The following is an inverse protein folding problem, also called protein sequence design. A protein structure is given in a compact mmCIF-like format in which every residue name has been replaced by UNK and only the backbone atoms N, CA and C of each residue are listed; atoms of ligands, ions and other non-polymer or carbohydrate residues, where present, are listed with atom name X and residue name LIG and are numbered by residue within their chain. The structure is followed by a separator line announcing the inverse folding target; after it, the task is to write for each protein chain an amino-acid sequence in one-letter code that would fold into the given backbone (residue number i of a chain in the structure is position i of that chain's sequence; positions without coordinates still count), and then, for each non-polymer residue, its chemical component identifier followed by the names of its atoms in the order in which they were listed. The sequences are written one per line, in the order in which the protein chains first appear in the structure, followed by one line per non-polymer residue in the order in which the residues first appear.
data_IF_729306251984
#
_entry.id   IF_729306251984
#
_cell.length_a   1.000
_cell.length_b   1.000
_cell.length_c   1.000
_cell.angle_alpha   90.00
_cell.angle_beta   90.00
_cell.angle_gamma   90.00
#
_symmetry.space_group_name_H-M   'P 1'
#
loop_
_entity.id
_entity.type
_entity.pdbx_description
1 polymer ?
#
# COMPACT_ATOMS: atom_id res chain seq x y z
N UNK A 1 -12.19 16.90 20.04
CA UNK A 1 -12.96 15.42 20.05
C UNK A 1 -12.57 14.55 19.00
N UNK A 2 -11.17 14.19 19.46
CA UNK A 2 -10.84 13.19 18.88
C UNK A 2 -11.07 11.83 18.39
N UNK A 3 -11.21 11.50 17.29
CA UNK A 3 -12.01 10.12 16.39
C UNK A 3 -10.97 8.87 16.51
N UNK A 4 -11.50 8.17 17.48
CA UNK A 4 -10.50 7.00 17.87
C UNK A 4 -10.43 6.01 16.74
N UNK A 5 -9.18 5.82 16.88
CA UNK A 5 -8.13 5.05 15.21
C UNK A 5 -8.72 3.33 15.43
N UNK A 6 -9.40 3.27 16.64
CA UNK A 6 -10.32 1.66 16.56
C UNK A 6 -11.76 1.36 15.69
N UNK A 7 -12.13 2.79 15.32
CA UNK A 7 -13.68 3.02 14.44
C UNK A 7 -13.39 2.45 12.98
N UNK A 8 -12.69 1.54 12.33
CA UNK A 8 -12.68 0.90 11.43
C UNK A 8 -13.19 -0.29 11.83
N UNK A 9 -13.31 -1.16 12.99
CA UNK A 9 -14.03 -2.36 13.74
C UNK A 9 -15.60 -1.93 13.38
N UNK A 10 -16.08 -1.81 11.87
CA UNK A 10 -17.37 -2.04 11.74
C UNK A 10 -17.73 -3.15 11.84
N UNK A 11 -18.74 -3.88 12.02
CA UNK A 11 -19.38 -5.21 11.63
C UNK A 11 -20.37 -4.78 10.68
N UNK A 12 -19.37 -5.81 9.65
CA UNK A 12 -19.86 -5.69 7.89
C UNK A 12 -21.41 -7.19 8.24
N UNK A 13 -21.16 -7.93 9.36
CA UNK A 13 -22.09 -8.87 9.37
C UNK A 13 -23.49 -8.33 8.44
N UNK A 14 -24.39 -9.67 8.21
CA UNK A 14 -25.60 -9.42 7.40
C UNK A 14 -26.78 -9.07 8.57
N UNK A 15 -27.55 -7.72 7.59
CA UNK A 15 -28.49 -7.43 8.59
C UNK A 15 -29.56 -7.71 8.32
N UNK A 16 -30.26 -8.43 8.68
CA UNK A 16 -32.05 -9.74 8.45
C UNK A 16 -32.78 -8.29 8.88
N UNK A 17 -33.68 -8.21 7.96
CA UNK A 17 -35.19 -7.40 8.05
C UNK A 17 -36.07 -8.49 7.56
N UNK A 18 -37.26 -8.39 8.01
CA UNK A 18 -38.80 -9.24 7.56
C UNK A 18 -38.93 -9.45 6.15
N UNK A 19 -38.32 -8.23 5.19
CA UNK A 19 -38.46 -8.68 3.71
C UNK A 19 -37.59 -8.83 3.11
N UNK A 20 -36.20 -8.02 3.39
CA UNK A 20 -35.03 -8.27 2.75
C UNK A 20 -33.71 -8.41 4.00
N UNK A 21 -32.49 -9.22 3.32
CA UNK A 21 -31.28 -9.67 3.85
C UNK A 21 -30.03 -8.03 3.23
N UNK A 22 -29.89 -7.48 3.83
CA UNK A 22 -28.66 -6.17 3.47
C UNK A 22 -27.57 -7.10 4.20
N UNK A 23 -26.66 -7.46 3.16
CA UNK A 23 -24.69 -8.17 3.29
C UNK A 23 -23.74 -7.09 2.05
N UNK A 24 -22.61 -7.03 3.27
CA UNK A 24 -21.75 -6.67 2.10
C UNK A 24 -21.04 -7.29 1.27
N UNK A 25 -21.01 -6.90 0.10
CA UNK A 25 -20.62 -7.53 -1.26
C UNK A 25 -19.62 -7.29 -2.42
N UNK A 26 -19.00 -5.84 -1.36
CA UNK A 26 -18.13 -5.34 -2.08
C UNK A 26 -17.14 -4.46 -1.32
N UNK A 27 -16.23 -4.37 -0.87
CA UNK A 27 -15.26 -3.48 -0.01
C UNK A 27 -14.22 -3.19 -0.67
N UNK A 28 -14.36 -1.53 -1.11
CA UNK A 28 -12.69 -1.22 -1.73
C UNK A 28 -12.49 0.30 -0.85
N UNK A 29 -11.37 0.65 -1.52
CA UNK A 29 -10.47 2.27 -0.88
C UNK A 29 -11.44 3.22 -0.97
N UNK A 30 -12.97 3.83 -1.77
CA UNK A 30 -13.15 4.71 -1.56
C UNK A 30 -15.06 3.85 -1.17
N UNK A 31 -15.09 2.82 -1.23
CA UNK A 31 -16.85 2.93 -1.55
C UNK A 31 -16.79 0.95 -0.90
N UNK A 32 -17.78 0.96 -0.01
CA UNK A 32 -18.93 -0.53 0.24
C UNK A 32 -20.17 -0.60 -0.17
N UNK A 33 -20.17 -1.75 -0.93
CA UNK A 33 -21.47 -1.89 -1.55
C UNK A 33 -22.21 -3.32 -0.98
N UNK A 34 -23.33 -2.46 -0.82
CA UNK A 34 -23.71 -3.60 0.14
C UNK A 34 -25.21 -4.24 -0.75
N UNK A 35 -25.00 -5.42 -0.90
CA UNK A 35 -26.24 -6.24 -1.70
C UNK A 35 -27.52 -6.72 -1.03
N UNK A 36 -28.67 -6.16 -1.35
CA UNK A 36 -29.83 -5.75 -0.46
C UNK A 36 -30.79 -7.13 -1.67
N UNK A 37 -31.37 -8.38 -0.71
CA UNK A 37 -31.74 -9.75 -1.21
C UNK A 37 -33.24 -9.57 -0.88
N UNK A 38 -34.18 -9.61 -1.19
CA UNK A 38 -35.66 -9.41 -0.92
C UNK A 38 -35.76 -11.18 -0.44
N UNK A 39 -36.82 -11.35 0.74
CA UNK A 39 -36.97 -12.74 1.45
C UNK A 39 -37.32 -13.95 0.55
N UNK A 40 -38.60 -13.15 0.35
CA UNK A 40 -39.48 -13.53 -0.86
C UNK A 40 -38.91 -14.14 -2.14
N UNK A 41 -37.47 -13.98 -2.40
CA UNK A 41 -36.82 -14.27 -3.97
C UNK A 41 -37.14 -13.05 -4.78
N UNK A 42 -36.41 -12.88 -5.62
CA UNK A 42 -36.46 -11.75 -6.68
C UNK A 42 -34.56 -11.29 -6.86
N UNK A 43 -34.78 -10.32 -7.64
CA UNK A 43 -33.80 -9.29 -8.42
C UNK A 43 -33.18 -8.91 -6.79
N UNK A 44 -31.58 -8.68 -6.56
CA UNK A 44 -31.40 -8.14 -5.38
C UNK A 44 -30.93 -6.36 -6.26
N UNK A 45 -31.10 -5.68 -5.10
CA UNK A 45 -30.53 -4.25 -5.17
C UNK A 45 -29.36 -3.66 -4.28
N UNK A 46 -28.06 -2.92 -5.16
CA UNK A 46 -27.21 -2.38 -4.41
C UNK A 46 -26.94 -1.23 -4.15
N UNK A 47 -26.33 -1.14 -2.72
CA UNK A 47 -26.28 0.38 -2.21
C UNK A 47 -25.07 1.06 -2.16
N UNK A 48 -24.59 1.33 -3.27
CA UNK A 48 -23.00 2.33 -2.47
C UNK A 48 -22.55 2.81 -1.62
N UNK A 49 -21.91 3.20 -0.62
CA UNK A 49 -21.86 4.14 0.37
C UNK A 49 -20.06 4.15 0.11
N UNK A 50 -20.13 5.62 -0.01
CA UNK A 50 -18.54 6.03 0.97
C UNK A 50 -17.85 5.18 1.91
N UNK A 51 -16.78 4.81 2.10
CA UNK A 51 -16.03 4.61 3.13
C UNK A 51 -16.94 4.77 4.17
N UNK A 52 -15.90 6.70 4.43
CA UNK A 52 -16.61 7.13 6.20
C UNK A 52 -18.08 7.38 6.47
N UNK A 53 -19.21 7.00 5.21
CA UNK A 53 -20.66 7.25 5.67
C UNK A 53 -20.71 5.61 5.53
N UNK A 54 -20.20 4.54 6.11
CA UNK A 54 -20.75 3.69 6.32
C UNK A 54 -21.09 3.41 7.71
N UNK A 55 -20.56 3.98 8.74
CA UNK A 55 -21.06 4.06 10.01
C UNK A 55 -22.92 4.29 9.77
N UNK A 56 -22.63 5.59 9.49
CA UNK A 56 -23.93 6.21 9.14
C UNK A 56 -25.16 5.25 8.80
N UNK A 57 -24.63 4.98 7.70
CA UNK A 57 -25.51 4.01 6.66
C UNK A 57 -25.69 2.85 7.71
N UNK A 58 -25.07 2.44 8.74
CA UNK A 58 -25.75 0.99 9.15
C UNK A 58 -26.36 1.61 10.66
N UNK A 59 -25.96 2.81 10.92
CA UNK A 59 -26.65 2.81 11.67
C UNK A 59 -28.51 3.28 11.62
N UNK A 60 -28.63 3.95 10.41
CA UNK A 60 -29.84 4.04 9.82
C UNK A 60 -30.69 2.64 9.34
N UNK A 61 -29.75 2.10 8.98
CA UNK A 61 -30.28 0.49 8.67
C UNK A 61 -30.35 -0.18 9.74
N UNK A 62 -29.69 -0.08 11.01
CA UNK A 62 -30.22 -0.53 11.89
C UNK A 62 -31.25 -0.46 12.61
N UNK A 63 -31.64 1.15 12.96
CA UNK A 63 -32.97 1.81 13.37
C UNK A 63 -34.02 1.60 12.12
N UNK A 64 -33.61 1.02 11.22
CA UNK A 64 -35.30 0.59 10.21
C UNK A 64 -35.58 1.82 9.60
N UNK A 65 -34.63 2.71 9.45
CA UNK A 65 -34.78 3.90 9.08
C UNK A 65 -34.98 4.17 7.40
N UNK A 66 -34.29 3.57 6.91
CA UNK A 66 -33.63 2.49 4.99
C UNK A 66 -34.98 1.74 4.90
N UNK A 67 -35.62 1.08 5.76
CA UNK A 67 -36.16 0.14 5.36
C UNK A 67 -37.54 0.31 3.64
N UNK A 68 -38.14 0.97 3.96
CA UNK A 68 -39.25 2.35 2.94
C UNK A 68 -38.77 2.01 1.79
N UNK A 69 -37.33 2.97 2.31
CA UNK A 69 -36.44 3.27 0.58
C UNK A 69 -35.99 1.55 0.19
N UNK A 70 -35.46 1.04 0.77
CA UNK A 70 -35.22 -0.74 0.30
C UNK A 70 -36.07 -1.32 -0.52
N UNK A 71 -37.65 -1.45 0.65
CA UNK A 71 -38.41 -2.10 0.06
C UNK A 71 -39.12 -1.54 -1.05
N UNK A 72 -39.33 -0.26 -1.66
CA UNK A 72 -39.33 0.54 -2.50
C UNK A 72 -38.06 0.68 -4.39
N UNK A 73 -37.20 0.18 -3.38
CA UNK A 73 -36.05 0.20 -4.36
C UNK A 73 -36.30 -1.22 -5.18
N UNK A 74 -36.33 -2.58 -4.19
CA UNK A 74 -36.75 -3.67 -4.80
C UNK A 74 -37.51 -3.68 -5.32
N UNK A 75 -39.13 -3.72 -5.12
CA UNK A 75 -40.11 -3.61 -6.26
C UNK A 75 -39.85 -2.70 -7.64
N UNK A 76 -39.11 -1.98 -8.03
CA UNK A 76 -38.85 -0.53 -9.00
C UNK A 76 -38.47 -2.08 -9.93
N UNK A 77 -39.43 -1.66 -11.07
CA UNK A 77 -38.72 -2.38 -12.36
C UNK A 77 -37.30 -1.73 -12.84
N UNK A 78 -36.61 -2.27 -13.48
CA UNK A 78 -35.33 -2.34 -14.35
C UNK A 78 -34.97 -1.27 -15.12
N UNK A 79 -34.31 -0.37 -14.44
CA UNK A 79 -33.94 0.71 -15.26
C UNK A 79 -32.99 0.40 -16.63
N UNK A 80 -33.04 0.47 -17.52
CA UNK A 80 -31.83 0.38 -18.49
C UNK A 80 -30.94 1.78 -18.71
N UNK A 81 -30.55 1.59 -17.39
CA UNK A 81 -29.21 3.12 -17.52
C UNK A 81 -28.56 3.07 -15.92
N UNK A 82 -26.81 2.59 -16.24
CA UNK A 82 -26.14 2.81 -15.32
C UNK A 82 -26.25 4.38 -14.39
N UNK A 83 -26.35 4.40 -12.91
CA UNK A 83 -26.10 5.35 -12.76
C UNK A 83 -24.83 5.74 -12.23
N UNK A 84 -24.07 6.87 -12.42
CA UNK A 84 -22.76 7.30 -12.84
C UNK A 84 -22.21 6.82 -10.94
N UNK A 85 -21.06 6.77 -10.60
CA UNK A 85 -20.88 6.52 -9.25
C UNK A 85 -20.38 7.59 -8.69
N UNK A 86 -20.31 7.73 -7.23
CA UNK A 86 -20.03 9.11 -6.82
C UNK A 86 -18.80 9.37 -7.11
N UNK A 87 -18.35 10.73 -6.90
CA UNK A 87 -16.88 11.49 -7.76
C UNK A 87 -15.86 11.05 -6.15
N UNK A 88 -14.70 10.57 -6.33
CA UNK A 88 -13.43 9.96 -5.48
C UNK A 88 -12.93 11.24 -4.74
N UNK A 89 -12.86 10.78 -3.67
CA UNK A 89 -12.49 11.66 -2.83
C UNK A 89 -10.66 12.34 -3.04
N UNK A 90 -10.67 13.55 -2.74
CA UNK A 90 -9.47 14.45 -3.27
C UNK A 90 -8.11 14.28 -2.55
N UNK A 91 -8.14 13.08 -1.39
CA UNK A 91 -6.77 12.81 -0.95
C UNK A 91 -5.81 12.09 -1.38
N UNK A 92 -4.29 12.11 -0.78
CA UNK A 92 -3.40 11.36 -0.85
C UNK A 92 -3.58 10.22 -0.02
N UNK A 93 -3.03 8.85 -0.73
CA UNK A 93 -3.84 7.46 0.15
C UNK A 93 -2.28 6.75 0.33
N UNK A 94 -1.76 6.28 1.23
CA UNK A 94 -0.91 5.29 1.53
C UNK A 94 -1.32 3.75 1.59
N UNK A 95 -0.26 2.71 0.83
CA UNK A 95 -0.57 1.60 1.43
C UNK A 95 0.44 0.74 0.92
N UNK A 96 0.62 -0.96 1.40
CA UNK A 96 1.84 -1.56 0.90
C UNK A 96 1.48 -2.75 0.41
N UNK A 97 2.23 -3.11 0.02
CA UNK A 97 1.84 -4.87 0.08
C UNK A 97 3.25 -5.61 -0.18
N UNK A 98 2.89 -6.82 0.89
CA UNK A 98 4.69 -7.57 1.09
C UNK A 98 4.25 -8.92 0.81
N UNK A 99 5.18 -8.91 0.18
CA UNK A 99 5.78 -10.36 -0.66
C UNK A 99 5.86 -11.54 0.57
N UNK A 100 5.93 -12.76 0.53
CA UNK A 100 6.46 -13.42 1.56
C UNK A 100 7.06 -15.00 0.58
N UNK A 101 8.11 -15.40 1.03
CA UNK A 101 8.38 -16.78 1.00
C UNK A 101 7.76 -17.86 1.65
N UNK A 102 7.28 -18.85 1.53
CA UNK A 102 6.55 -19.55 2.44
C UNK A 102 7.33 -20.92 2.43
N UNK A 103 7.61 -21.87 3.40
CA UNK A 103 8.90 -22.68 3.42
C UNK A 103 8.34 -23.81 4.77
N UNK A 104 8.29 -25.05 4.25
CA UNK A 104 8.15 -26.24 5.07
C UNK A 104 9.51 -26.94 5.37
N UNK A 105 9.20 -27.96 5.95
CA UNK A 105 10.67 -28.67 6.23
C UNK A 105 11.22 -29.31 4.86
N UNK A 106 10.51 -29.50 4.06
CA UNK A 106 11.26 -30.36 2.89
C UNK A 106 11.33 -28.86 1.91
N UNK A 107 11.21 -27.54 2.04
CA UNK A 107 11.75 -26.32 1.59
C UNK A 107 10.23 -25.78 1.35
N UNK A 108 10.83 -24.66 -0.09
CA UNK A 108 10.05 -23.53 -0.35
C UNK A 108 8.80 -24.45 -1.01
N UNK A 109 7.29 -23.95 -0.60
CA UNK A 109 6.09 -24.20 -1.09
C UNK A 109 5.52 -23.53 -1.61
N UNK A 110 4.39 -23.70 -2.60
CA UNK A 110 4.06 -22.64 -3.72
C UNK A 110 2.67 -22.41 -3.48
N UNK A 111 2.42 -20.88 -2.38
CA UNK A 111 1.26 -20.08 -2.00
C UNK A 111 0.27 -20.01 -2.94
N UNK A 112 0.01 -21.11 -4.00
CA UNK A 112 -0.88 -20.92 -5.18
C UNK A 112 -1.50 -21.93 -4.53
N UNK A 113 -1.35 -23.22 -4.44
CA UNK A 113 -1.58 -23.82 -4.01
C UNK A 113 -2.20 -24.30 -2.36
N UNK A 114 -1.52 -23.80 -1.79
CA UNK A 114 -1.85 -23.96 -0.31
C UNK A 114 -2.59 -22.65 -0.14
N UNK A 115 -2.63 -21.51 -0.15
CA UNK A 115 -3.53 -20.60 -0.34
C UNK A 115 -5.16 -21.08 -1.07
N UNK A 116 -5.35 -22.07 -1.53
CA UNK A 116 -6.21 -22.37 -2.48
C UNK A 116 -7.41 -22.95 -1.19
N UNK A 117 -6.56 -23.87 0.04
CA UNK A 117 -7.37 -24.39 0.97
C UNK A 117 -7.17 -23.47 2.27
N UNK A 118 -6.39 -22.53 2.56
CA UNK A 118 -6.66 -21.16 3.68
C UNK A 118 -8.52 -20.50 3.63
N UNK A 119 -9.22 -20.30 4.44
CA UNK A 119 -10.36 -19.82 4.83
C UNK A 119 -9.88 -18.07 5.29
N UNK A 120 -9.26 -17.50 4.56
CA UNK A 120 -8.80 -16.07 4.62
C UNK A 120 -9.86 -14.87 4.91
N UNK A 121 -10.70 -15.10 3.46
CA UNK A 121 -11.83 -14.35 3.45
C UNK A 121 -12.87 -15.08 2.08
N UNK A 122 -13.10 -13.48 1.52
CA UNK A 122 -14.05 -13.95 0.32
C UNK A 122 -13.62 -13.80 -1.14
N UNK A 123 -13.56 -14.32 -1.84
CA UNK A 123 -12.80 -14.66 -3.26
C UNK A 123 -13.61 -13.48 -4.17
N UNK A 124 -13.34 -11.94 -4.18
CA UNK A 124 -13.81 -11.19 -4.73
C UNK A 124 -13.49 -10.55 -5.80
N UNK A 125 -12.37 -10.76 -6.27
CA UNK A 125 -11.53 -9.94 -7.09
C UNK A 125 -11.28 -11.24 -8.54
N UNK A 126 -12.19 -10.37 -9.78
CA UNK A 126 -12.20 -11.14 -11.15
C UNK A 126 -11.06 -11.44 -11.84
N UNK A 127 -10.09 -10.33 -11.53
CA UNK A 127 -8.91 -10.35 -12.32
C UNK A 127 -7.89 -10.96 -11.33
N UNK A 128 -7.97 -11.82 -10.30
CA UNK A 128 -7.34 -12.21 -9.52
C UNK A 128 -7.82 -12.96 -8.75
N UNK A 129 -7.81 -14.63 -9.41
CA UNK A 129 -8.78 -15.69 -8.62
C UNK A 129 -7.81 -16.49 -7.28
N UNK A 130 -6.74 -15.58 -7.05
CA UNK A 130 -6.35 -16.20 -5.68
C UNK A 130 -6.35 -15.32 -4.74
N UNK A 131 -6.51 -13.88 -5.44
CA UNK A 131 -6.84 -12.64 -4.03
C UNK A 131 -8.24 -13.33 -2.89
N UNK A 132 -7.90 -13.01 -2.10
CA UNK A 132 -9.03 -13.46 -0.81
C UNK A 132 -9.09 -11.63 0.02
N UNK A 133 -10.54 -11.43 -0.19
CA UNK A 133 -10.45 -10.49 0.80
C UNK A 133 -10.62 -10.50 2.30
N UNK A 134 -10.12 -10.27 3.08
CA UNK A 134 -9.45 -10.30 4.87
C UNK A 134 -10.73 -9.26 5.37
N UNK A 135 -11.56 -9.64 6.59
CA UNK A 135 -12.35 -9.20 7.51
C UNK A 135 -11.88 -8.29 7.67
N UNK A 136 -10.24 -7.89 8.15
CA UNK A 136 -9.59 -6.91 8.57
C UNK A 136 -9.42 -5.61 7.02
N UNK A 137 -10.10 -6.18 5.80
CA UNK A 137 -10.10 -5.15 5.02
C UNK A 137 -9.15 -4.85 4.32
N UNK A 138 -8.06 -5.39 4.18
CA UNK A 138 -6.94 -6.03 3.25
C UNK A 138 -7.07 -7.03 2.36
N UNK A 139 -6.35 -7.93 1.40
CA UNK A 139 -6.18 -9.02 0.71
C UNK A 139 -5.08 -9.96 0.86
N UNK A 140 -5.41 -11.02 0.94
CA UNK A 140 -3.87 -11.57 0.64
C UNK A 140 -4.38 -12.52 -0.96
N UNK A 141 -3.25 -12.69 -0.99
CA UNK A 141 -2.87 -13.56 -2.68
C UNK A 141 -1.75 -13.80 -2.97
N UNK A 142 -1.63 -14.37 -4.03
CA UNK A 142 -0.40 -15.27 -3.97
C UNK A 142 0.66 -14.13 -6.01
N UNK A 143 1.54 -13.35 -5.60
CA UNK A 143 2.19 -13.34 -6.86
C UNK A 143 3.17 -14.36 -6.78
N UNK A 144 3.48 -14.75 -8.27
CA UNK A 144 4.21 -16.14 -8.95
C UNK A 144 3.69 -17.52 -7.58
N UNK A 145 4.32 -17.90 -6.92
CA UNK A 145 5.14 -18.95 -5.95
C UNK A 145 4.54 -18.55 -4.07
N UNK A 146 5.14 -16.62 -4.09
CA UNK A 146 4.97 -16.25 -3.09
C UNK A 146 3.65 -15.56 -2.46
N UNK A 147 3.36 -15.45 -1.54
CA UNK A 147 1.98 -15.00 -0.77
C UNK A 147 2.25 -13.53 -0.46
N UNK A 148 1.31 -12.82 -0.89
CA UNK A 148 1.30 -11.48 -0.85
C UNK A 148 0.31 -10.81 0.27
N UNK A 149 0.45 -9.86 1.01
CA UNK A 149 -0.58 -9.14 1.63
C UNK A 149 -0.19 -7.97 1.24
N UNK A 150 -1.62 -7.66 1.03
CA UNK A 150 -2.01 -5.95 0.77
C UNK A 150 -2.54 -5.21 1.72
N UNK A 151 -2.15 -4.25 2.07
CA UNK A 151 -2.92 -3.41 3.04
C UNK A 151 -4.36 -2.53 2.25
N UNK A 152 -5.51 -2.56 3.35
CA UNK A 152 -6.37 -1.45 2.37
C UNK A 152 -5.59 -0.35 2.31
N UNK A 153 -6.18 1.01 1.63
CA UNK A 153 -5.88 2.59 1.68
C UNK A 153 -5.98 2.92 2.60
N UNK A 154 -4.83 3.52 3.36
CA UNK A 154 -5.03 4.70 4.39
C UNK A 154 -4.68 6.24 4.37
N UNK A 155 -5.94 6.72 4.08
CA UNK A 155 -5.63 8.80 3.52
C UNK A 155 -4.32 9.13 4.41
N UNK A 156 -3.41 10.10 3.87
CA UNK A 156 -2.77 10.63 3.94
C UNK A 156 -3.27 11.77 5.42
N UNK A 157 -2.35 11.42 6.59
CA UNK A 157 -2.59 12.01 7.57
C UNK A 157 -1.79 11.74 8.96
N UNK A 158 -2.34 12.37 9.68
CA UNK A 158 -1.86 12.12 11.14
C UNK A 158 -1.70 10.26 11.44
N UNK A 159 -0.72 10.18 11.90
CA UNK A 159 -0.80 8.89 12.16
C UNK A 159 -1.00 7.46 10.88
N UNK A 160 -1.15 8.22 9.46
CA UNK A 160 -1.10 7.58 8.58
C UNK A 160 -0.10 5.99 7.92
N UNK A 161 0.70 6.62 8.65
CA UNK A 161 2.38 5.52 8.06
C UNK A 161 1.78 4.67 9.18
N UNK A 162 1.71 4.86 10.56
CA UNK A 162 1.84 4.02 11.67
C UNK A 162 0.21 2.91 11.12
N UNK A 163 -0.75 3.61 11.17
CA UNK A 163 -1.91 2.36 10.37
C UNK A 163 -1.61 1.48 9.29
N UNK A 164 -0.76 1.69 8.54
CA UNK A 164 -0.18 1.19 7.10
C UNK A 164 0.37 0.19 7.96
N UNK A 165 1.41 0.42 9.00
CA UNK A 165 2.47 -0.46 9.40
C UNK A 165 1.59 -1.53 10.69
N UNK A 166 0.07 -0.74 11.00
CA UNK A 166 -0.37 -2.17 12.22
C UNK A 166 -1.36 -2.58 11.03
N UNK A 167 -1.32 -2.38 9.82
CA UNK A 167 -2.51 -3.26 9.14
C UNK A 167 -1.49 -4.35 8.47
N UNK A 168 -0.39 -4.12 8.17
CA UNK A 168 0.56 -5.11 7.69
C UNK A 168 0.91 -5.76 8.53
N UNK A 169 1.05 -5.81 9.98
CA UNK A 169 1.51 -6.77 10.80
C UNK A 169 0.38 -7.81 10.98
N UNK A 170 -1.14 -7.37 10.75
CA UNK A 170 -2.30 -7.71 10.72
C UNK A 170 -2.24 -9.07 9.91
N UNK A 171 -2.30 -8.19 9.07
CA UNK A 171 -2.38 -9.17 7.57
C UNK A 171 -1.11 -10.07 7.57
N UNK A 172 -0.04 -10.26 8.04
CA UNK A 172 1.22 -11.04 8.46
C UNK A 172 0.69 -12.16 9.50
N UNK A 173 0.27 -11.79 10.66
CA UNK A 173 0.39 -12.39 11.71
C UNK A 173 -0.96 -13.60 11.02
N UNK A 174 -2.04 -12.94 10.27
CA UNK A 174 -3.36 -13.50 10.26
C UNK A 174 -3.11 -14.81 8.58
N UNK A 175 -1.84 -14.29 8.08
CA UNK A 175 -1.31 -15.58 6.97
C UNK A 175 -1.02 -16.49 8.05
N UNK A 176 0.06 -16.36 8.72
CA UNK A 176 1.14 -16.98 9.45
C UNK A 176 0.19 -17.79 10.22
N UNK A 177 -1.12 -17.56 10.64
CA UNK A 177 -1.71 -18.14 11.68
C UNK A 177 -2.72 -19.12 10.53
N UNK A 178 -3.41 -18.52 9.97
CA UNK A 178 -3.88 -19.57 9.24
C UNK A 178 -2.95 -20.91 8.18
N UNK A 179 -1.87 -20.69 8.19
CA UNK A 179 -0.63 -21.43 7.70
C UNK A 179 -0.41 -22.14 8.66
N UNK A 180 -0.37 -22.09 9.61
CA UNK A 180 0.43 -22.99 11.13
C UNK A 180 -0.78 -24.04 11.31
N UNK A 181 -2.25 -23.36 11.07
CA UNK A 181 -3.63 -23.98 11.58
C UNK A 181 -3.81 -25.46 10.40
N UNK A 182 -3.61 -24.86 9.04
CA UNK A 182 -4.16 -25.44 7.97
C UNK A 182 -2.86 -26.90 7.95
N UNK A 183 -1.44 -26.19 8.05
CA UNK A 183 -0.22 -27.02 7.60
C UNK A 183 0.52 -27.38 8.68
N UNK A 184 0.46 -27.08 9.74
CA UNK A 184 1.14 -27.67 11.00
C UNK A 184 2.34 -26.13 11.29
N UNK A 185 3.47 -26.36 12.48
CA UNK A 185 4.18 -25.38 12.91
C UNK A 185 5.37 -24.93 12.34
N UNK A 186 5.65 -25.84 11.44
CA UNK A 186 6.90 -26.26 10.66
C UNK A 186 6.76 -25.17 9.19
N UNK A 187 5.57 -24.69 8.94
CA UNK A 187 5.61 -23.91 8.04
C UNK A 187 5.69 -22.23 8.29
N UNK A 188 6.81 -22.01 7.92
CA UNK A 188 6.98 -19.97 7.96
C UNK A 188 6.93 -19.75 7.29
N UNK A 189 7.09 -18.26 7.46
CA UNK A 189 6.88 -17.09 6.42
C UNK A 189 8.11 -16.25 6.12
N UNK A 190 8.52 -16.03 5.60
CA UNK A 190 9.92 -14.98 4.87
C UNK A 190 9.96 -14.25 4.86
N UNK A 191 9.65 -12.81 4.90
CA UNK A 191 9.61 -11.39 4.54
C UNK A 191 10.57 -11.63 2.96
N UNK A 192 10.08 -11.24 1.89
CA UNK A 192 10.60 -10.62 0.80
C UNK A 192 11.16 -9.84 0.15
N UNK A 193 9.93 -9.62 -0.25
CA UNK A 193 9.91 -7.54 -0.92
C UNK A 193 8.64 -6.63 -0.07
N UNK A 194 8.86 -5.35 -0.46
CA UNK A 194 8.04 -4.70 -0.05
C UNK A 194 7.99 -3.75 -1.05
N UNK A 195 5.93 -3.42 -1.67
CA UNK A 195 6.00 -2.37 -2.43
C UNK A 195 5.07 -1.32 -1.31
N UNK A 196 5.61 -0.55 -1.63
CA UNK A 196 5.20 1.31 -1.40
C UNK A 196 4.02 1.65 -2.00
N UNK A 197 3.01 1.98 -2.25
CA UNK A 197 2.01 2.44 -2.82
C UNK A 197 1.26 4.10 -2.57
N UNK A 198 1.45 4.83 -3.12
CA UNK A 198 1.21 6.38 -2.83
C UNK A 198 0.44 6.90 -3.80
N UNK A 199 -0.77 7.56 -3.58
CA UNK A 199 -1.63 7.79 -4.74
C UNK A 199 -0.95 9.09 -5.69
N UNK A 200 -0.99 8.61 -6.76
CA UNK A 200 -0.85 9.33 -7.91
C UNK A 200 -1.95 9.89 -9.00
N UNK A 201 -1.52 11.36 -9.62
CA UNK A 201 -2.32 11.73 -10.82
C UNK A 201 -2.12 10.59 -11.92
N UNK A 202 -3.25 9.86 -12.33
CA UNK A 202 -3.54 9.37 -13.32
C UNK A 202 -2.31 9.72 -14.59
N UNK A 203 -2.82 10.86 -15.42
CA UNK A 203 -2.13 11.42 -16.52
C UNK A 203 -0.52 11.75 -16.16
N UNK A 204 0.02 11.37 -17.02
CA UNK A 204 1.81 11.45 -16.42
C UNK A 204 2.46 10.99 -15.75
N UNK A 205 1.39 9.68 -15.33
CA UNK A 205 2.13 8.55 -14.60
C UNK A 205 3.64 8.23 -14.79
N UNK A 206 4.12 7.93 -16.26
CA UNK A 206 5.44 7.45 -16.72
C UNK A 206 6.41 9.09 -16.58
N UNK A 207 5.82 9.98 -16.74
CA UNK A 207 7.30 10.89 -16.25
C UNK A 207 6.79 11.51 -14.85
N UNK A 208 6.34 11.16 -14.17
CA UNK A 208 6.37 11.08 -12.87
C UNK A 208 7.19 10.04 -12.18
N UNK A 209 6.66 8.84 -12.40
CA UNK A 209 7.78 7.43 -12.13
C UNK A 209 8.91 8.25 -12.56
N UNK A 210 9.26 8.66 -13.56
CA UNK A 210 11.02 8.62 -14.24
C UNK A 210 11.36 10.19 -13.18
N UNK A 211 10.63 11.04 -12.73
CA UNK A 211 10.93 11.81 -12.15
C UNK A 211 11.18 11.39 -10.53
N UNK A 212 10.19 10.69 -10.19
CA UNK A 212 11.31 10.05 -8.29
C UNK A 212 11.88 9.52 -8.79
N UNK A 213 12.06 8.34 -10.12
CA UNK A 213 13.50 8.28 -9.95
C UNK A 213 14.58 8.80 -9.94
N UNK A 214 14.75 9.55 -10.75
CA UNK A 214 15.67 10.06 -11.17
C UNK A 214 16.36 11.50 -9.81
N UNK A 215 15.78 11.16 -8.83
CA UNK A 215 16.05 12.64 -7.76
C UNK A 215 15.78 11.87 -6.49
N UNK A 216 14.89 10.76 -6.23
CA UNK A 216 14.36 10.14 -5.09
C UNK A 216 14.65 8.55 -5.04
N UNK A 217 15.12 8.16 -6.08
CA UNK A 217 15.09 6.40 -5.97
C UNK A 217 16.45 6.43 -4.91
N UNK A 218 17.75 6.90 -5.16
CA UNK A 218 18.84 6.66 -3.83
C UNK A 218 18.48 7.05 -3.00
N UNK A 219 17.94 7.56 -2.46
CA UNK A 219 17.38 7.82 -1.06
C UNK A 219 16.28 6.89 -0.35
N UNK A 220 15.45 6.44 -1.21
CA UNK A 220 14.56 5.53 -0.75
C UNK A 220 14.89 4.23 -0.72
N UNK A 221 16.08 3.92 -1.82
CA UNK A 221 17.05 2.88 -1.47
C UNK A 221 17.61 2.90 -0.50
N UNK A 222 18.32 3.88 0.16
CA UNK A 222 19.07 4.00 1.34
C UNK A 222 17.92 3.71 3.03
N UNK A 223 16.42 4.12 2.72
CA UNK A 223 15.74 4.05 3.37
C UNK A 223 15.07 2.35 3.88
N UNK A 224 15.07 2.10 2.87
CA UNK A 224 14.10 0.58 2.42
C UNK A 224 14.31 -0.74 2.58
N UNK A 225 15.80 -0.08 1.57
CA UNK A 225 16.81 -1.42 0.72
C UNK A 225 18.07 -1.88 1.95
N UNK A 226 18.39 -2.93 1.61
CA UNK A 226 19.07 -3.62 2.57
C UNK A 226 20.41 -4.42 1.93
N UNK A 227 21.55 -4.46 1.87
CA UNK A 227 23.02 -4.52 1.72
C UNK A 227 22.80 -5.51 0.60
N UNK A 228 22.13 -6.90 0.51
CA UNK A 228 21.99 -7.51 -0.72
C UNK A 228 20.86 -6.93 -1.25
N UNK A 229 20.34 -6.47 -1.19
CA UNK A 229 19.52 -5.85 -2.16
C UNK A 229 19.86 -5.47 -4.10
N UNK A 230 18.83 -5.85 -4.75
CA UNK A 230 19.30 -5.83 -6.14
C UNK A 230 18.87 -4.27 -6.99
N UNK A 231 18.01 -3.82 -6.17
CA UNK A 231 17.67 -2.11 -6.56
C UNK A 231 16.45 -1.77 -6.53
N UNK A 232 15.99 -1.19 -6.65
CA UNK A 232 14.68 -0.06 -6.72
C UNK A 232 13.51 -0.39 -7.71
N UNK A 233 12.66 -0.82 -7.53
CA UNK A 233 11.30 -0.52 -8.87
C UNK A 233 10.55 0.53 -8.66
N UNK A 234 10.51 1.18 -9.72
CA UNK A 234 9.49 2.53 -9.80
C UNK A 234 8.49 2.41 -10.74
N UNK A 235 7.21 1.68 -10.08
CA UNK A 235 6.31 1.14 -11.42
C UNK A 235 4.82 2.44 -11.50
N UNK A 236 4.76 3.19 -12.69
CA UNK A 236 3.29 3.82 -12.48
C UNK A 236 1.87 2.52 -12.44
N UNK A 237 1.19 3.20 -11.40
CA UNK A 237 -0.15 2.05 -11.51
C UNK A 237 -0.89 3.05 -11.42
N UNK A 238 -2.21 2.67 -12.29
CA UNK A 238 -3.52 3.56 -12.66
C UNK A 238 -4.54 4.32 -11.57
N UNK A 239 -3.68 5.30 -10.54
CA UNK A 239 -3.78 6.00 -9.65
C UNK A 239 -2.53 6.11 -8.39
N UNK A 240 -1.60 5.76 -8.35
CA UNK A 240 -0.77 5.28 -7.14
C UNK A 240 0.64 5.07 -8.38
N UNK A 241 1.73 5.56 -7.75
CA UNK A 241 2.63 4.92 -7.93
C UNK A 241 3.40 3.96 -7.19
N UNK A 242 3.87 3.03 -7.25
CA UNK A 242 4.26 1.79 -6.41
C UNK A 242 5.97 1.71 -6.64
N UNK A 243 6.24 1.57 -5.35
CA UNK A 243 7.64 1.59 -5.02
C UNK A 243 8.34 0.02 -4.34
N UNK A 244 8.59 -0.61 -5.67
CA UNK A 244 9.46 -2.24 -4.43
C UNK A 244 10.45 -2.19 -4.13
N UNK A 245 10.88 -2.76 -2.99
CA UNK A 245 12.01 -3.30 -2.62
C UNK A 245 11.86 -4.17 -2.14
N UNK A 246 13.26 -4.40 -1.05
CA UNK A 246 13.68 -5.55 -0.22
C UNK A 246 12.46 -5.32 1.06
N UNK A 247 12.19 -6.34 1.68
CA UNK A 247 11.17 -6.92 2.61
C UNK A 247 11.61 -5.54 4.40
N UNK A 248 10.71 -4.45 4.05
CA UNK A 248 10.85 -3.73 5.58
C UNK A 248 9.44 -3.79 6.38
N UNK A 249 9.61 -3.71 7.53
CA UNK A 249 8.42 -4.04 8.68
C UNK A 249 8.93 -3.12 10.10
N UNK A 250 7.93 -2.76 10.72
CA UNK A 250 7.93 -2.23 11.63
C UNK A 250 8.25 -0.73 11.50
N UNK A 251 9.75 -0.11 12.51
CA UNK A 251 9.42 1.06 12.27
C UNK A 251 10.45 1.68 11.33
N UNK A 252 10.92 0.81 10.32
CA UNK A 252 12.06 0.79 9.19
C UNK A 252 10.73 1.07 8.14
N UNK A 253 9.37 0.28 7.64
CA UNK A 253 8.33 0.27 6.95
C UNK A 253 7.88 1.72 7.24
N UNK A 254 7.30 2.46 8.49
CA UNK A 254 7.14 4.19 8.65
C UNK A 254 8.23 4.84 8.07
N UNK A 255 9.00 4.69 8.58
CA UNK A 255 10.48 5.67 7.90
C UNK A 255 9.77 5.64 6.17
N UNK A 256 10.41 3.99 5.09
CA UNK A 256 10.36 4.08 4.03
C UNK A 256 8.66 4.97 3.39
N UNK A 257 7.75 4.52 4.28
CA UNK A 257 6.25 4.76 3.72
C UNK A 257 6.40 6.44 3.69
N UNK A 258 6.64 6.86 5.00
CA UNK A 258 6.70 8.31 5.52
C UNK A 258 7.64 9.24 4.22
N UNK A 259 8.47 8.79 4.13
CA UNK A 259 9.81 9.23 3.24
C UNK A 259 9.14 8.97 1.51
N UNK A 260 8.48 8.16 1.22
CA UNK A 260 7.73 8.21 -0.27
C UNK A 260 7.20 8.71 -0.33
N UNK A 261 5.80 8.96 0.82
CA UNK A 261 4.76 10.00 0.56
C UNK A 261 4.84 11.37 0.22
N UNK A 262 5.91 12.06 1.01
CA UNK A 262 6.64 13.45 0.96
C UNK A 262 7.18 13.46 -0.57
N UNK A 263 7.97 12.36 -0.89
CA UNK A 263 8.85 12.42 -2.56
C UNK A 263 7.98 12.37 -3.62
N UNK A 264 6.79 11.25 -3.43
CA UNK A 264 5.47 11.61 -4.24
C UNK A 264 5.23 12.76 -4.55
N UNK A 265 4.63 13.54 -3.36
CA UNK A 265 4.08 14.63 -3.33
C UNK A 265 4.78 15.62 -3.79
N UNK A 266 6.35 15.91 -3.74
CA UNK A 266 7.66 16.92 -4.01
C UNK A 266 8.22 16.86 -5.20
N UNK A 267 7.44 15.31 -5.75
CA UNK A 267 8.15 15.03 -7.51
C UNK A 267 7.02 15.78 -8.46
N UNK A 268 5.47 16.71 -7.55
CA UNK A 268 4.73 17.08 -8.90
C UNK A 268 4.83 18.79 -8.57
N UNK A 269 3.67 19.16 -9.32
CA UNK A 269 3.89 20.54 -9.25
C UNK A 269 4.56 21.74 -9.47
N UNK A 270 4.86 22.69 -8.59
CA UNK A 270 5.74 23.45 -8.17
C UNK A 270 7.11 22.98 -7.44
N UNK A 271 7.01 21.32 -6.23
CA UNK A 271 7.92 21.02 -6.07
C UNK A 271 8.97 20.73 -7.01
N UNK A 272 8.34 20.33 -7.79
CA UNK A 272 9.20 19.61 -9.32
C UNK A 272 10.33 20.50 -9.75
N UNK A 273 9.98 22.15 -9.03
CA UNK A 273 11.54 23.10 -9.86
C UNK A 273 12.50 23.46 -8.56
N UNK A 274 12.21 22.98 -7.31
CA UNK A 274 12.99 22.48 -6.54
C UNK A 274 14.09 21.37 -6.63
N UNK A 275 12.96 20.13 -6.86
CA UNK A 275 13.31 18.96 -7.01
C UNK A 275 14.73 18.33 -8.09
N UNK A 276 13.94 19.03 -9.03
CA UNK A 276 14.60 18.94 -10.37
C UNK A 276 16.44 19.54 -10.41
N UNK A 277 16.48 20.57 -9.20
CA UNK A 277 18.10 20.51 -8.82
C UNK A 277 18.70 19.55 -7.93
N UNK A 278 17.90 18.37 -7.30
CA UNK A 278 18.53 17.75 -7.10
C UNK A 278 18.83 16.69 -7.51
N UNK A 279 18.73 16.25 -9.51
CA UNK A 279 18.67 15.43 -10.36
C UNK A 279 19.93 14.90 -9.82
N UNK A 280 19.97 13.41 -9.95
CA UNK A 280 21.29 12.72 -10.13
C UNK A 280 21.47 11.97 -11.44
N UNK A 281 22.49 11.13 -11.89
CA UNK A 281 23.06 10.40 -13.50
C UNK A 281 22.74 9.43 -12.40
N UNK A 282 21.38 9.25 -12.86
CA UNK A 282 20.79 7.24 -12.96
C UNK A 282 20.78 6.91 -13.79
N UNK A 283 20.97 5.59 -14.27
CA UNK A 283 20.73 4.92 -15.20
C UNK A 283 19.46 4.36 -15.09
N UNK A 284 18.61 4.57 -15.77
CA UNK A 284 16.99 4.07 -15.76
C UNK A 284 16.73 2.60 -16.56
N UNK A 285 16.74 1.39 -16.53
CA UNK A 285 16.45 0.40 -16.97
C UNK A 285 14.73 -0.03 -16.87
N UNK A 286 13.99 0.07 -18.26
CA UNK A 286 12.39 -0.64 -18.41
C UNK A 286 12.61 -1.75 -17.36
N UNK A 287 11.53 -1.70 -16.64
CA UNK A 287 11.80 -2.75 -15.64
C UNK A 287 11.22 -4.46 -16.34
N UNK A 288 11.36 -5.45 -16.41
CA UNK A 288 11.43 -6.97 -17.42
C UNK A 288 9.98 -7.48 -17.42
N UNK A 289 9.40 -7.10 -15.91
CA UNK A 289 7.87 -7.96 -15.80
C UNK A 289 6.89 -6.73 -15.85
N UNK A 290 6.81 -6.09 -15.44
CA UNK A 290 5.81 -4.88 -15.14
C UNK A 290 6.75 -3.40 -15.04
N UNK A 291 5.54 -2.97 -16.19
CA UNK A 291 5.64 -1.70 -16.93
C UNK A 291 6.56 -0.62 -15.85
N UNK A 292 7.54 0.09 -15.98
CA UNK A 292 7.97 0.91 -14.73
C UNK A 292 9.45 1.14 -15.41
N UNK A 293 10.10 1.22 -13.70
CA UNK A 293 11.76 1.45 -14.16
C UNK A 293 12.24 1.01 -13.46
N UNK A 294 13.36 0.55 -13.37
CA UNK A 294 14.10 -0.49 -12.36
C UNK A 294 15.65 0.65 -12.23
N UNK A 295 15.94 0.61 -10.81
CA UNK A 295 16.90 1.23 -10.67
C UNK A 295 18.09 0.42 -9.61
N UNK A 296 18.88 -0.26 -10.74
CA UNK A 296 20.09 -0.99 -10.23
C UNK A 296 20.80 -0.25 -8.96
N UNK A 297 21.24 -1.13 -7.86
CA UNK A 297 22.19 -1.32 -6.70
C UNK A 297 23.51 -0.10 -7.62
N UNK A 298 23.98 -0.45 -8.82
CA UNK A 298 25.16 0.19 -9.51
C UNK A 298 24.41 1.47 -10.56
N UNK A 299 23.00 1.83 -10.40
CA UNK A 299 22.71 2.86 -11.85
C UNK A 299 22.89 4.11 -11.32
N UNK A 300 24.17 4.31 -10.38
CA UNK A 300 24.92 5.71 -9.99
C UNK A 300 25.96 5.82 -10.16
N UNK A 301 26.62 4.77 -10.94
CA UNK A 301 28.10 4.26 -11.32
C UNK A 301 28.60 3.68 -10.20
N UNK A 302 28.31 3.30 -9.17
CA UNK A 302 28.95 2.82 -7.99
C UNK A 302 27.91 2.00 -6.92
N UNK A 303 28.31 1.13 -6.20
CA UNK A 303 27.50 0.25 -5.71
C UNK A 303 26.64 0.98 -3.88
N UNK A 304 26.00 1.31 -4.33
CA UNK A 304 24.78 2.50 -3.40
C UNK A 304 24.78 1.76 -1.94
N UNK A 305 24.40 0.20 -1.98
CA UNK A 305 24.36 -0.27 -1.27
C UNK A 305 25.36 -0.43 0.05
N UNK A 306 26.71 -0.95 -0.92
CA UNK A 306 27.84 -1.16 -0.39
C UNK A 306 28.42 -0.28 0.30
N UNK A 307 28.41 1.19 -0.17
CA UNK A 307 29.18 2.78 0.03
C UNK A 307 28.05 3.65 0.73
N UNK A 308 26.86 2.96 1.10
CA UNK A 308 25.65 3.31 2.31
C UNK A 308 25.54 4.98 1.59
N UNK A 309 25.46 5.72 2.75
CA UNK A 309 25.45 7.40 2.98
C UNK A 309 27.02 8.14 2.27
N UNK A 310 28.12 7.21 2.07
CA UNK A 310 29.06 7.82 1.60
C UNK A 310 29.17 7.51 0.07
N UNK A 311 28.35 7.08 -0.28
CA UNK A 311 28.13 6.43 -2.09
C UNK A 311 28.42 7.97 -2.83
N UNK A 312 29.08 7.88 -3.99
CA UNK A 312 29.02 9.44 -4.75
C UNK A 312 27.70 9.93 -5.72
N UNK A 313 27.14 10.66 -5.54
CA UNK A 313 26.22 11.13 -6.44
C UNK A 313 26.17 11.71 -7.62
N UNK A 314 27.03 12.16 -8.69
CA UNK A 314 26.45 12.92 -9.88
C UNK A 314 24.95 13.75 -9.50
N UNK A 315 25.39 15.25 -10.07
CA UNK A 315 24.29 15.98 -10.24
C UNK A 315 24.29 16.34 -11.61
N UNK A 316 23.08 16.06 -12.23
CA UNK A 316 23.16 16.16 -13.82
C UNK A 316 23.03 18.03 -14.01
N UNK A 317 22.76 18.12 -13.05
CA UNK A 317 22.42 19.65 -13.82
C UNK A 317 23.09 21.22 -12.89
N UNK A 318 24.02 20.54 -11.88
CA UNK A 318 24.81 21.50 -11.11
C UNK A 318 26.48 20.81 -11.93
N UNK A 319 26.58 19.62 -12.28
CA UNK A 319 28.15 19.20 -12.41
C UNK A 319 28.73 18.40 -10.99
N UNK A 320 28.10 19.02 -9.96
CA UNK A 320 28.24 18.63 -8.67
C UNK A 320 28.42 17.30 -8.10
N UNK A 321 29.61 16.65 -7.62
CA UNK A 321 28.98 15.41 -6.59
C UNK A 321 28.72 15.71 -5.27
N UNK A 322 27.95 15.07 -4.81
CA UNK A 322 27.82 15.01 -3.39
C UNK A 322 27.29 13.37 -2.86
N UNK A 323 27.69 13.41 -1.48
CA UNK A 323 27.27 12.15 -1.18
C UNK A 323 26.01 11.70 -0.85
N UNK A 324 25.81 10.44 -0.59
CA UNK A 324 24.15 10.05 -0.95
C UNK A 324 23.40 10.18 0.37
N UNK A 325 24.80 10.34 1.50
CA UNK A 325 23.69 11.11 2.89
C UNK A 325 23.16 12.76 2.67
N UNK A 326 24.14 13.25 2.01
CA UNK A 326 23.74 14.47 1.52
C UNK A 326 22.68 14.89 0.66
N UNK A 327 22.19 14.03 -0.22
CA UNK A 327 21.00 13.58 -1.10
C UNK A 327 20.27 13.71 -0.32
N UNK A 328 20.14 12.27 0.58
CA UNK A 328 18.89 12.34 1.55
C UNK A 328 18.63 13.06 2.38
N UNK A 329 19.58 14.05 3.23
CA UNK A 329 19.18 14.84 3.60
C UNK A 329 18.45 16.04 2.95
N UNK A 330 19.11 16.49 1.54
CA UNK A 330 18.54 17.76 0.69
C UNK A 330 16.92 16.68 0.08
N UNK A 331 16.69 15.62 -0.23
CA UNK A 331 15.47 15.16 -0.88
C UNK A 331 14.61 14.94 0.13
N UNK A 332 14.95 14.60 1.58
CA UNK A 332 14.28 14.62 2.67
C UNK A 332 13.67 15.80 3.15
N UNK A 333 14.35 17.26 3.07
CA UNK A 333 13.88 18.32 3.42
C UNK A 333 12.71 18.88 2.21
N UNK A 334 12.40 18.89 1.15
CA UNK A 334 11.99 18.55 -0.29
C UNK A 334 10.64 17.65 0.08
N UNK A 335 10.69 16.07 0.82
CA UNK A 335 9.26 15.52 1.20
C UNK A 335 9.03 16.20 2.47
N UNK A 336 9.68 16.24 3.60
CA UNK A 336 8.89 16.97 4.43
C UNK A 336 8.15 18.07 4.70
N UNK A 337 8.86 18.92 3.48
CA UNK A 337 8.34 20.44 3.46
C UNK A 337 6.89 20.18 2.68
N UNK A 338 6.61 18.83 1.79
CA UNK A 338 4.94 18.53 1.45
C UNK A 338 4.45 17.39 2.06
N UNK A 339 4.82 17.52 3.68
CA UNK A 339 4.32 16.43 4.29
C UNK A 339 3.93 17.23 5.22
N UNK A 340 4.58 18.72 5.91
CA UNK A 340 4.37 19.33 7.13
C UNK A 340 3.00 19.83 6.69
N UNK A 341 2.24 19.83 8.30
CA UNK A 341 0.67 19.96 8.58
C UNK A 341 -0.32 19.12 7.87
N UNK A 342 -0.07 17.92 7.41
CA UNK A 342 -0.64 16.90 6.76
C UNK A 342 -0.40 15.10 7.87
N UNK A 343 1.07 15.13 8.08
CA UNK A 343 1.24 14.33 9.26
C UNK A 343 1.59 14.80 10.63
N UNK A 344 1.88 13.88 11.56
CA UNK A 344 2.45 14.48 12.81
C UNK A 344 3.48 15.04 12.65
N UNK A 345 3.86 15.65 14.15
CA UNK A 345 5.52 16.25 14.47
C UNK A 345 6.24 15.05 14.59
N UNK A 346 5.87 13.96 15.42
CA UNK A 346 6.38 12.52 15.32
C UNK A 346 6.88 11.70 14.46
N UNK A 347 5.64 11.71 13.41
CA UNK A 347 5.84 10.89 12.62
C UNK A 347 7.38 11.76 11.42
N UNK A 348 7.29 13.06 11.37
CA UNK A 348 8.28 13.74 11.01
C UNK A 348 9.85 13.45 11.71
N UNK A 349 9.86 13.58 13.04
CA UNK A 349 11.06 13.60 13.53
C UNK A 349 11.73 11.87 13.61
N UNK A 350 10.87 11.29 13.24
CA UNK A 350 11.31 9.50 12.85
C UNK A 350 12.35 9.46 11.77
N UNK A 351 11.59 10.66 10.86
CA UNK A 351 12.24 9.99 9.75
C UNK A 351 13.70 11.65 9.81
N UNK A 352 13.43 12.34 10.25
CA UNK A 352 14.55 13.11 10.75
C UNK A 352 15.56 12.36 11.47
N UNK A 353 15.40 11.42 12.62
CA UNK A 353 16.53 10.89 13.48
C UNK A 353 16.98 9.78 12.66
N UNK A 354 16.83 9.35 11.84
CA UNK A 354 17.47 8.01 10.40
C UNK A 354 18.41 9.16 9.25
N UNK A 355 16.75 10.10 9.04
CA UNK A 355 18.27 10.81 7.62
C UNK A 355 18.90 11.45 8.49
N UNK A 356 18.77 12.58 9.77
CA UNK A 356 20.09 12.79 10.61
C UNK A 356 21.33 11.75 11.04
N UNK A 357 20.93 10.69 10.86
CA UNK A 357 22.05 9.72 11.36
C UNK A 357 22.35 9.22 13.02
N UNK A 358 21.46 9.63 13.55
CA UNK A 358 20.47 9.86 14.99
C UNK A 358 20.67 8.13 15.55
N UNK A 359 19.37 7.89 13.85
CA UNK A 359 19.58 6.10 13.77
C UNK A 359 20.08 5.63 12.76
N UNK A 360 20.49 3.97 12.90
CA UNK A 360 20.68 3.44 11.54
C UNK A 360 19.76 3.70 10.36
N UNK A 361 20.91 3.26 9.26
CA UNK A 361 19.95 3.05 8.11
C UNK A 361 19.48 1.44 8.25
N UNK A 362 18.77 1.03 7.26
CA UNK A 362 17.93 -0.37 7.40
C UNK A 362 19.13 -1.66 7.83
N UNK A 363 18.93 -2.30 8.60
CA UNK A 363 20.38 -3.83 8.87
C UNK A 363 20.10 -4.58 8.15
N UNK A 364 20.74 -5.51 7.67
CA UNK A 364 21.09 -7.29 7.30
C UNK A 364 19.83 -7.83 8.20
N UNK A 365 18.82 -8.76 7.79
CA UNK A 365 18.50 -9.62 8.70
C UNK A 365 18.89 -10.64 9.03
N UNK A 366 19.03 -11.36 10.57
CA UNK A 366 19.63 -12.31 10.01
C UNK A 366 18.82 -13.58 10.18
N UNK A 367 19.22 -13.93 8.79
CA UNK A 367 18.51 -15.46 8.71
C UNK A 367 17.94 -16.23 7.10
N UNK A 368 18.77 -15.29 6.26
CA UNK A 368 18.55 -15.80 4.62
C UNK A 368 19.74 -16.19 4.62
N UNK A 369 19.43 -17.86 4.55
CA UNK A 369 19.74 -18.84 3.80
C UNK A 369 19.94 -18.62 2.27
N UNK A 370 20.81 -18.35 1.37
CA UNK A 370 20.45 -18.21 0.12
C UNK A 370 20.66 -19.13 -0.84
#
# INVERSE_FOLDING_TARGET
MTADPAAYAVDLGPRRRPTFVVSASLCSWDLVVFRVEPVAGGRPVFVAKASGAVPGFLADLDRGVLDDDLARALARPPRRGLVRPPRRSRGVRLGVEHEFVVSGADGVLDFRTLGADLELGVRADPTDPNAQRCSWGGVVTADGREAEVATPPVPLGVGGAATVRGLAEIGRDVLADALHAAHGPDVTLTGYSTHLNVSAARRGARTHARRFASVFAPSLMLLLDRPTSPGLLVRPRPGRLELGGEYSAGTELEVALTFAAGAVLASRGPGWLRARRLQVAVVLEPARERYGWYVDRRAVGCDLYELGRAAPLHRTRTGVTVTAGQHLEQTWELARAALTGRVSGEELALVDAVVGADEPLPRPQDGVAS
#
